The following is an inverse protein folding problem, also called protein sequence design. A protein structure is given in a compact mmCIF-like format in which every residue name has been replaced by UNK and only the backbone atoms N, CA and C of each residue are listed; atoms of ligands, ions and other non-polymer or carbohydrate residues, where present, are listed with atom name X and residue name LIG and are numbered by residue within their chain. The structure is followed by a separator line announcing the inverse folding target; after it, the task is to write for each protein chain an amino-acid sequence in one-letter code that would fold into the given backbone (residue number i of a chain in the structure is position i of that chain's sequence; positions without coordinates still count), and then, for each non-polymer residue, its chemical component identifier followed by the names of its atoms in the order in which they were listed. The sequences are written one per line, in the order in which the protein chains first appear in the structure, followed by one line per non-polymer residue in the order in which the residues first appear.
data_IF_766355771587
#
_entry.id   IF_766355771587
#
_cell.length_a   1.000
_cell.length_b   1.000
_cell.length_c   1.000
_cell.angle_alpha   90.00
_cell.angle_beta   90.00
_cell.angle_gamma   90.00
#
_symmetry.space_group_name_H-M   'P 1'
#
loop_
_entity.id
_entity.type
_entity.pdbx_description
1 polymer ?
#
# COMPACT_ATOMS: atom_id res chain seq x y z
N UNK A 1 1.01 8.38 -14.17
CA UNK A 1 1.34 8.62 -12.95
C UNK A 1 0.54 8.19 -11.57
N UNK A 2 1.14 7.30 -11.02
CA UNK A 2 -0.10 7.15 -9.18
C UNK A 2 0.64 8.18 -8.71
N UNK A 3 0.36 8.61 -7.66
CA UNK A 3 0.77 9.13 -6.72
C UNK A 3 1.02 8.41 -5.07
N UNK A 4 1.05 7.14 -5.71
CA UNK A 4 1.21 5.86 -4.59
C UNK A 4 2.30 5.20 -5.44
N UNK A 5 2.67 5.73 -6.50
CA UNK A 5 3.85 4.76 -6.96
C UNK A 5 5.42 4.14 -6.17
N UNK A 6 5.73 5.44 -5.27
CA UNK A 6 6.59 4.96 -4.40
C UNK A 6 6.04 4.49 -3.50
N UNK A 7 4.70 3.85 -2.92
CA UNK A 7 4.71 2.87 -1.81
C UNK A 7 4.32 1.82 -2.45
N UNK A 8 3.87 1.65 -3.62
CA UNK A 8 4.01 0.43 -4.55
C UNK A 8 5.31 -0.35 -4.70
N UNK A 9 6.40 0.53 -5.32
CA UNK A 9 7.47 0.10 -5.81
C UNK A 9 8.23 -0.45 -4.06
N UNK A 10 8.02 0.43 -2.59
CA UNK A 10 8.10 0.18 -1.01
C UNK A 10 7.96 -1.70 -1.09
N UNK A 11 6.32 -1.52 -1.44
CA UNK A 11 5.80 -3.17 -1.42
C UNK A 11 6.47 -3.90 -1.73
N UNK A 12 6.69 -3.48 -3.20
CA UNK A 12 7.36 -4.97 -4.03
C UNK A 12 8.81 -5.41 -4.30
N UNK A 13 9.88 -3.82 -3.06
CA UNK A 13 11.04 -4.23 -2.92
C UNK A 13 10.98 -5.31 -1.51
N UNK A 14 10.01 -5.06 -0.46
CA UNK A 14 10.31 -5.66 0.48
C UNK A 14 10.43 -7.25 0.52
N UNK A 15 9.87 -8.22 -0.80
CA UNK A 15 9.75 -9.07 -1.05
C UNK A 15 9.54 -10.31 -0.01
N UNK A 16 8.31 -9.91 0.66
CA UNK A 16 7.69 -10.25 2.01
C UNK A 16 6.27 -11.18 1.41
N UNK A 17 6.25 -12.14 2.13
CA UNK A 17 5.10 -12.60 1.62
C UNK A 17 3.82 -12.09 1.94
N UNK A 18 3.47 -11.05 3.07
CA UNK A 18 2.73 -10.37 3.75
C UNK A 18 3.51 -8.96 4.19
N UNK A 19 2.80 -7.68 4.07
CA UNK A 19 3.51 -6.83 4.48
C UNK A 19 2.65 -6.03 5.41
N UNK A 20 2.42 -5.28 6.77
CA UNK A 20 1.28 -4.38 7.44
C UNK A 20 2.29 -3.12 7.30
N UNK A 21 1.32 -2.14 7.26
CA UNK A 21 1.90 -0.61 7.27
C UNK A 21 0.85 0.03 8.03
N UNK A 22 1.23 0.76 8.76
CA UNK A 22 0.03 1.91 9.50
C UNK A 22 0.20 3.18 8.04
N UNK A 23 -0.94 3.84 8.48
CA UNK A 23 -1.32 4.63 7.74
C UNK A 23 -0.09 5.80 7.29
N UNK A 24 0.68 6.28 8.85
CA UNK A 24 1.75 6.86 9.15
C UNK A 24 2.73 6.79 8.29
N UNK A 25 3.07 5.43 8.28
CA UNK A 25 3.97 4.85 7.07
C UNK A 25 3.70 4.68 5.83
N UNK A 26 2.34 4.68 5.86
CA UNK A 26 2.25 4.72 4.33
C UNK A 26 2.19 6.23 3.86
N UNK A 27 1.74 6.77 4.48
CA UNK A 27 2.27 8.56 4.40
C UNK A 27 3.43 8.89 4.37
N UNK A 28 4.24 8.11 4.87
CA UNK A 28 5.71 8.73 4.98
C UNK A 28 6.37 8.06 4.07
N UNK A 29 6.27 6.97 3.11
CA UNK A 29 6.87 6.36 1.87
C UNK A 29 6.15 6.98 0.88
N UNK A 30 4.79 7.17 1.06
CA UNK A 30 4.27 7.85 -0.59
C UNK A 30 4.20 9.37 -0.39
N UNK A 31 4.78 9.96 0.25
CA UNK A 31 4.69 11.23 0.30
C UNK A 31 3.47 12.04 0.73
N UNK A 32 2.30 11.33 0.26
CA UNK A 32 0.81 12.04 0.05
C UNK A 32 0.06 11.14 1.85
N UNK A 33 -0.95 11.69 2.11
CA UNK A 33 -1.72 11.03 3.04
C UNK A 33 -2.64 9.90 2.49
N UNK A 34 -2.91 9.25 2.95
CA UNK A 34 -4.13 8.12 2.56
C UNK A 34 -4.97 8.72 2.38
N UNK A 35 -5.91 8.62 1.52
CA UNK A 35 -7.61 9.16 1.03
C UNK A 35 -8.21 7.82 0.19
N UNK A 36 -9.33 8.58 -0.11
CA UNK A 36 -10.11 8.19 -0.58
C UNK A 36 -9.49 7.40 -2.28
N UNK A 37 -8.67 8.14 -2.84
CA UNK A 37 -8.37 8.12 -4.15
C UNK A 37 -7.16 6.56 -3.63
N UNK A 38 -6.67 5.89 -2.24
CA UNK A 38 -6.21 5.16 -2.42
C UNK A 38 -6.87 3.54 -2.07
N UNK A 39 -8.40 3.71 -2.40
CA UNK A 39 -9.09 2.60 -2.82
C UNK A 39 -9.24 3.18 -4.58
N UNK A 40 -9.19 3.78 -5.30
CA UNK A 40 -9.29 3.65 -6.72
C UNK A 40 -7.42 3.13 -7.09
N UNK A 41 -6.21 3.81 -6.37
CA UNK A 41 -5.03 2.90 -6.92
C UNK A 41 -4.98 1.96 -6.53
N UNK A 42 -5.15 1.50 -5.94
CA UNK A 42 -4.99 0.16 -5.43
C UNK A 42 -5.06 -1.33 -6.20
N UNK A 43 -5.48 -0.78 -7.15
CA UNK A 43 -5.54 -2.10 -8.49
C UNK A 43 -4.38 -2.29 -8.94
N UNK A 44 -3.54 -0.76 -8.81
CA UNK A 44 -1.95 -0.54 -9.58
C UNK A 44 -0.68 -1.68 -8.68
N UNK A 45 -1.57 -2.16 -7.69
CA UNK A 45 0.00 -2.52 -6.97
C UNK A 45 -0.16 -3.89 -7.27
N UNK A 46 -1.55 -4.42 -7.79
CA UNK A 46 -0.98 -6.08 -8.77
C UNK A 46 -0.28 -6.30 -10.44
N UNK A 47 -0.07 -5.00 -10.76
CA UNK A 47 0.91 -4.90 -11.69
C UNK A 47 2.20 -4.92 -11.42
N UNK A 48 2.59 -4.91 -10.06
CA UNK A 48 3.90 -5.16 -8.46
C UNK A 48 3.76 -6.87 -8.12
N UNK A 49 2.70 -7.25 -8.74
CA UNK A 49 2.76 -8.75 -8.29
C UNK A 49 2.52 -8.90 -6.39
N UNK A 50 1.41 -7.80 -6.10
CA UNK A 50 0.88 -7.61 -4.78
C UNK A 50 -0.23 -7.13 -4.97
N UNK A 51 -1.07 -7.38 -3.49
CA UNK A 51 -2.60 -7.16 -3.70
C UNK A 51 -2.85 -6.49 -2.17
N UNK A 52 -3.89 -5.52 -2.12
CA UNK A 52 -4.13 -4.81 -1.13
C UNK A 52 -4.72 -5.78 -0.08
N UNK A 53 -5.15 -6.44 1.22
CA UNK A 53 -5.05 -7.47 1.74
C UNK A 53 -6.25 -6.86 2.70
N UNK A 54 -5.81 -6.48 3.58
CA UNK A 54 -6.99 -5.64 4.69
C UNK A 54 -6.58 -4.07 5.09
N UNK A 55 -7.93 -3.50 5.31
CA UNK A 55 -7.68 -2.36 5.41
C UNK A 55 -8.41 -2.12 6.90
N UNK A 56 -7.76 -1.65 8.10
CA UNK A 56 -7.85 -1.40 9.19
C UNK A 56 -7.87 0.00 9.72
N UNK A 57 -9.34 0.28 9.14
CA UNK A 57 -9.74 1.88 10.10
C UNK A 57 -9.14 1.92 11.42
N UNK A 58 -10.02 0.93 11.93
CA UNK A 58 -9.66 0.75 13.82
C UNK A 58 -8.08 1.00 14.24
N UNK A 59 -7.22 0.22 13.74
CA UNK A 59 -5.70 0.14 13.40
C UNK A 59 -4.86 0.84 13.21
N UNK A 60 -5.61 1.78 12.00
CA UNK A 60 -5.22 2.70 10.95
C UNK A 60 -3.97 2.15 10.14
N UNK A 61 -4.37 0.88 9.74
CA UNK A 61 -3.18 -0.02 9.15
C UNK A 61 -3.64 -0.59 8.17
N UNK A 62 -2.89 -1.19 6.90
CA UNK A 62 -3.32 -1.39 5.80
C UNK A 62 -2.14 -3.05 5.75
N UNK A 63 -2.56 -3.93 4.89
CA UNK A 63 -1.69 -5.23 5.42
C UNK A 63 -2.09 -5.06 2.96
N UNK A 64 -1.15 -6.00 3.38
CA UNK A 64 -0.14 -5.67 1.56
C UNK A 64 0.00 -7.46 1.36
N UNK A 65 -0.69 -8.22 0.58
CA UNK A 65 -0.10 -10.16 0.37
C UNK A 65 0.61 -9.68 -1.12
N UNK A 66 1.45 -10.81 -1.46
CA UNK A 66 2.18 -10.96 -2.29
C UNK A 66 0.63 -12.12 -3.18
N UNK A 67 0.51 -11.77 -4.15
CA UNK A 67 -0.17 -12.34 -5.21
C UNK A 67 0.14 -13.77 -5.49
#
# INVERSE_FOLDING_TARGET
MSKYNALWEYVKNSGKQSLKLTFYEIQNIAGVPIDHSFLNFKKELTDYGYRVGKISMKEKSVSFEKK
#
